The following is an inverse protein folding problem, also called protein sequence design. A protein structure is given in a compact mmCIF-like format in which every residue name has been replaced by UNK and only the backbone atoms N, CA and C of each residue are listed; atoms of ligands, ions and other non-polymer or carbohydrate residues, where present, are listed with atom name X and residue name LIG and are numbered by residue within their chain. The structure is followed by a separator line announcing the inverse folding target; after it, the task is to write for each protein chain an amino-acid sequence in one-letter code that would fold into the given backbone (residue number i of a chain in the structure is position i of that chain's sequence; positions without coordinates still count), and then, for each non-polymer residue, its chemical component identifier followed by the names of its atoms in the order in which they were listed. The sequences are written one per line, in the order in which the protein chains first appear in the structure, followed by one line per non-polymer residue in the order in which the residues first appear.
data_IF_500112499435
#
_entry.id   IF_500112499435
#
_cell.length_a   1.000
_cell.length_b   1.000
_cell.length_c   1.000
_cell.angle_alpha   90.00
_cell.angle_beta   90.00
_cell.angle_gamma   90.00
#
_symmetry.space_group_name_H-M   'P 1'
#
loop_
_entity.id
_entity.type
_entity.pdbx_description
1 polymer ?
#
# COMPACT_ATOMS: atom_id res chain seq x y z
N UNK A 1 0.52 -25.53 2.26
CA UNK A 1 0.93 -24.26 3.55
C UNK A 1 1.84 -23.16 2.51
N UNK A 2 1.22 -21.95 2.95
CA UNK A 2 1.24 -20.50 1.82
C UNK A 2 1.98 -19.98 1.86
N UNK A 3 2.27 -19.23 0.91
CA UNK A 3 3.44 -18.39 0.72
C UNK A 3 3.79 -17.64 2.13
N UNK A 4 3.12 -17.06 2.29
CA UNK A 4 3.42 -16.09 3.61
C UNK A 4 4.53 -16.59 4.86
N UNK A 5 4.80 -18.09 4.80
CA UNK A 5 5.57 -18.93 6.19
C UNK A 5 6.65 -18.13 5.75
N UNK A 6 7.35 -17.51 5.26
CA UNK A 6 9.18 -17.25 4.83
C UNK A 6 9.47 -15.62 5.59
N UNK A 7 8.89 -14.79 5.79
CA UNK A 7 8.76 -13.33 6.61
C UNK A 7 9.49 -13.24 7.58
N UNK A 8 10.46 -12.90 8.07
CA UNK A 8 11.17 -12.50 9.18
C UNK A 8 10.19 -11.79 10.08
N UNK A 9 10.53 -12.27 11.43
CA UNK A 9 9.38 -12.22 12.22
C UNK A 9 9.66 -10.63 12.86
N UNK A 10 9.19 -9.75 12.69
CA UNK A 10 9.54 -8.42 13.02
C UNK A 10 9.18 -8.48 15.07
N UNK A 11 10.01 -7.81 14.99
CA UNK A 11 10.16 -7.81 16.71
C UNK A 11 8.88 -8.16 17.70
N UNK A 12 8.98 -7.46 18.84
CA UNK A 12 7.68 -7.76 20.05
C UNK A 12 6.25 -7.73 19.41
N UNK A 13 6.22 -6.67 18.08
CA UNK A 13 5.00 -6.53 16.86
C UNK A 13 4.98 -7.81 16.98
N UNK A 14 5.52 -8.58 15.98
CA UNK A 14 5.61 -9.75 15.08
C UNK A 14 4.98 -11.10 16.11
N UNK A 15 5.07 -11.19 17.73
CA UNK A 15 4.74 -12.26 18.40
C UNK A 15 3.36 -11.65 19.39
N UNK A 16 2.94 -10.80 18.48
CA UNK A 16 1.51 -10.08 19.21
C UNK A 16 0.21 -10.09 18.16
N UNK A 17 0.97 -10.32 16.48
CA UNK A 17 0.28 -10.19 15.32
C UNK A 17 0.40 -11.06 14.78
N UNK A 18 -0.79 -11.71 13.64
CA UNK A 18 -1.05 -11.90 12.40
C UNK A 18 -1.21 -11.45 11.64
N UNK A 19 -0.50 -11.79 10.13
CA UNK A 19 -0.63 -11.28 8.93
C UNK A 19 -1.23 -12.38 7.89
N UNK A 20 -2.31 -12.03 7.58
CA UNK A 20 -3.26 -12.92 6.70
C UNK A 20 -3.97 -12.34 5.36
N UNK A 21 -4.26 -12.78 4.55
CA UNK A 21 -5.02 -12.29 3.01
C UNK A 21 -6.37 -11.66 3.69
N UNK A 22 -6.97 -10.05 3.11
CA UNK A 22 -8.21 -9.90 3.54
C UNK A 22 -9.10 -10.70 2.91
N UNK A 23 -10.18 -10.93 3.48
CA UNK A 23 -11.22 -11.53 3.18
C UNK A 23 -12.27 -11.12 3.13
N UNK A 24 -13.42 -11.57 2.18
CA UNK A 24 -14.66 -10.35 2.25
C UNK A 24 -15.04 -10.48 3.68
N UNK A 25 -15.44 -11.54 4.14
CA UNK A 25 -16.35 -11.35 5.62
C UNK A 25 -15.15 -10.72 6.50
N UNK A 26 -14.48 -9.97 6.13
CA UNK A 26 -14.02 -8.84 7.00
C UNK A 26 -14.21 -7.62 7.39
N UNK A 27 -14.76 -7.39 6.37
CA UNK A 27 -15.57 -5.76 5.59
C UNK A 27 -16.85 -5.88 6.65
N UNK A 28 -17.17 -6.89 7.65
CA UNK A 28 -18.44 -6.75 8.54
C UNK A 28 -17.64 -7.04 10.02
N UNK A 29 -16.32 -6.65 10.04
CA UNK A 29 -15.40 -6.36 11.25
C UNK A 29 -14.18 -5.24 11.57
N UNK A 30 -14.19 -4.46 10.09
CA UNK A 30 -13.46 -3.69 10.16
C UNK A 30 -13.49 -2.27 10.49
N UNK A 31 -14.80 -1.94 10.93
CA UNK A 31 -15.37 -0.83 10.89
C UNK A 31 -14.08 0.01 12.01
N UNK A 32 -14.06 -0.46 13.06
CA UNK A 32 -12.92 0.44 13.93
C UNK A 32 -11.83 0.98 13.82
N UNK A 33 -10.91 -0.18 12.54
CA UNK A 33 -9.72 0.33 11.78
C UNK A 33 -9.85 1.49 10.42
N UNK A 34 -11.35 2.09 10.07
CA UNK A 34 -11.80 2.60 9.43
C UNK A 34 -12.38 3.94 9.85
N UNK A 35 -12.03 4.29 11.77
CA UNK A 35 -13.01 5.24 12.29
C UNK A 35 -11.71 6.10 12.15
N UNK A 36 -10.95 6.51 11.65
CA UNK A 36 -9.45 7.46 11.14
C UNK A 36 -10.00 8.22 10.16
N UNK A 37 -9.91 9.40 10.88
CA UNK A 37 -9.85 11.01 9.80
C UNK A 37 -9.30 10.76 8.69
N UNK A 38 -8.09 10.44 8.38
CA UNK A 38 -7.25 9.86 7.45
C UNK A 38 -7.34 8.90 6.55
N UNK A 39 -8.40 7.83 6.77
CA UNK A 39 -9.03 6.83 6.48
C UNK A 39 -9.86 7.16 4.97
N UNK A 40 -9.51 6.83 3.98
CA UNK A 40 -10.87 6.59 3.12
C UNK A 40 -11.26 5.39 2.90
N UNK A 41 -13.10 5.66 3.03
CA UNK A 41 -13.54 4.88 2.85
C UNK A 41 -14.63 4.20 1.80
N UNK A 42 -14.71 3.16 0.98
CA UNK A 42 -15.01 2.44 0.00
C UNK A 42 -15.92 1.88 -0.47
N UNK A 43 -16.84 1.55 -1.65
CA UNK A 43 -18.31 0.79 -1.22
C UNK A 43 -17.69 -0.60 -0.86
N UNK A 44 -18.55 -1.87 -0.36
CA UNK A 44 -18.20 -3.07 -0.40
C UNK A 44 -17.90 -3.18 -1.67
N UNK A 45 -18.53 -3.49 -2.99
CA UNK A 45 -18.36 -3.84 -4.13
C UNK A 45 -16.96 -2.83 -4.80
N UNK A 46 -16.19 -2.17 -4.14
CA UNK A 46 -14.70 -1.73 -4.87
C UNK A 46 -13.81 -3.04 -3.46
N UNK A 47 -13.86 -2.95 -2.11
CA UNK A 47 -13.11 -4.00 -1.85
C UNK A 47 -13.22 -5.21 -2.27
N UNK A 48 -14.44 -5.82 -3.02
CA UNK A 48 -14.84 -6.56 -3.28
C UNK A 48 -13.99 -7.22 -4.58
N UNK A 49 -14.16 -5.92 -6.02
CA UNK A 49 -12.94 -6.35 -6.94
C UNK A 49 -11.22 -6.01 -6.47
N UNK A 50 -10.86 -5.63 -5.60
CA UNK A 50 -9.46 -5.40 -5.55
C UNK A 50 -9.55 -7.26 -4.89
N UNK A 51 -10.01 -7.46 -3.95
CA UNK A 51 -10.21 -8.93 -3.74
C UNK A 51 -9.94 -10.17 -4.77
N UNK A 52 -10.90 -9.96 -5.55
CA UNK A 52 -11.17 -10.43 -7.22
C UNK A 52 -9.97 -10.58 -7.71
N UNK A 53 -9.51 -9.13 -7.59
CA UNK A 53 -8.09 -9.06 -8.96
C UNK A 53 -6.76 -9.19 -8.49
N UNK A 54 -6.51 -8.91 -7.41
CA UNK A 54 -5.07 -8.81 -6.58
C UNK A 54 -5.46 -9.36 -5.43
N UNK A 55 -5.68 -10.33 -4.91
CA UNK A 55 -5.82 -11.07 -3.49
C UNK A 55 -4.71 -11.13 -2.86
N UNK A 56 -3.46 -11.16 -3.44
CA UNK A 56 -2.11 -10.66 -2.55
C UNK A 56 -1.89 -9.83 -2.34
N UNK A 57 -2.35 -8.79 -2.84
CA UNK A 57 -1.95 -6.95 -2.34
C UNK A 57 -3.34 -6.60 -1.28
N UNK A 58 -3.90 -7.20 -1.05
CA UNK A 58 -4.76 -6.87 0.17
C UNK A 58 -4.74 -7.88 1.46
N UNK A 59 -4.22 -7.29 2.39
CA UNK A 59 -3.18 -8.45 3.81
C UNK A 59 -4.80 -7.24 5.01
N UNK A 60 -4.71 -8.27 5.91
CA UNK A 60 -5.00 -8.25 7.43
C UNK A 60 -4.07 -8.10 8.40
N UNK A 61 -3.82 -7.37 9.36
CA UNK A 61 -3.07 -7.52 10.39
C UNK A 61 -4.34 -7.62 11.49
N UNK A 62 -4.17 -9.15 12.53
CA UNK A 62 -4.66 -9.43 13.87
C UNK A 62 -4.19 -9.45 14.92
N UNK A 63 -4.87 -9.28 15.97
CA UNK A 63 -4.45 -9.75 17.07
C UNK A 63 -4.52 -10.92 17.52
N UNK A 64 -2.95 -12.04 17.76
CA UNK A 64 -2.85 -13.28 17.92
C UNK A 64 -3.91 -14.10 18.75
N UNK A 65 -3.87 -13.26 20.16
CA UNK A 65 -5.47 -14.37 20.79
C UNK A 65 -6.25 -13.25 20.75
N UNK A 66 -6.82 -11.97 20.17
CA UNK A 66 -8.42 -12.26 20.09
C UNK A 66 -8.85 -11.94 18.52
N UNK A 67 -8.18 -12.26 17.65
CA UNK A 67 -8.18 -12.11 16.05
C UNK A 67 -9.14 -10.73 15.56
N UNK A 68 -8.95 -10.05 16.69
CA UNK A 68 -9.89 -8.59 16.64
C UNK A 68 -8.82 -7.73 15.27
N UNK A 69 -9.21 -7.23 14.25
CA UNK A 69 -8.46 -6.67 13.15
C UNK A 69 -7.52 -5.02 13.96
N UNK A 70 -6.81 -4.97 13.34
CA UNK A 70 -5.30 -4.47 13.91
C UNK A 70 -5.48 -3.01 12.51
N UNK A 71 -5.85 -3.46 11.83
CA UNK A 71 -5.16 -2.76 10.54
C UNK A 71 -4.84 -4.05 9.10
N UNK A 72 -4.76 -3.29 7.92
CA UNK A 72 -5.05 -4.13 7.26
C UNK A 72 -4.65 -2.54 5.80
N UNK A 73 -3.99 -3.46 4.65
CA UNK A 73 -3.89 -2.81 3.24
C UNK A 73 -4.23 -3.37 2.24
N UNK A 74 -4.39 -2.35 1.32
CA UNK A 74 -4.64 -2.74 0.33
C UNK A 74 -4.41 -2.09 -1.08
N UNK A 75 -4.35 -2.84 -2.19
CA UNK A 75 -3.59 -2.17 -3.29
C UNK A 75 -3.50 -3.22 -4.60
N UNK A 76 -3.59 -2.69 -5.56
CA UNK A 76 -3.21 -3.13 -6.99
C UNK A 76 -2.10 -2.82 -7.69
N UNK A 77 -1.88 -4.04 -9.13
CA UNK A 77 -0.73 -3.81 -9.68
C UNK A 77 -1.16 -3.01 -10.85
N UNK A 78 -0.22 -1.86 -11.08
CA UNK A 78 -0.70 -1.24 -12.16
C UNK A 78 0.25 -1.26 -13.10
N UNK A 79 0.11 -0.79 -14.46
CA UNK A 79 0.91 0.07 -15.72
C UNK A 79 1.38 -1.48 -16.40
N UNK A 80 2.06 -1.97 -17.26
CA UNK A 80 2.42 -2.77 -18.56
C UNK A 80 3.25 -3.46 -18.33
N UNK A 81 3.24 -4.73 -18.56
CA UNK A 81 4.64 -5.76 -18.36
C UNK A 81 5.44 -5.46 -19.44
N UNK A 82 7.20 -4.69 -18.71
CA UNK A 82 7.65 -5.04 -20.19
C UNK A 82 7.81 -5.61 -20.97
N UNK A 83 8.20 -5.93 -22.09
CA UNK A 83 9.05 -6.35 -23.49
C UNK A 83 10.56 -7.00 -22.70
N UNK A 84 10.71 -8.17 -23.41
CA UNK A 84 12.01 -8.30 -23.28
C UNK A 84 13.27 -7.02 -23.69
N UNK A 85 12.49 -6.54 -24.89
CA UNK A 85 13.45 -5.34 -25.17
C UNK A 85 13.16 -4.09 -23.85
N UNK A 86 11.93 -3.87 -24.25
CA UNK A 86 11.94 -2.65 -23.22
C UNK A 86 12.72 -3.06 -21.75
N UNK A 87 13.25 -4.14 -20.66
CA UNK A 87 13.54 -4.87 -19.83
C UNK A 87 15.12 -4.36 -20.19
N UNK A 88 16.08 -4.90 -21.46
CA UNK A 88 17.30 -4.29 -21.88
C UNK A 88 17.63 -3.41 -22.25
N UNK A 89 16.67 -2.37 -22.17
CA UNK A 89 16.60 -0.58 -22.47
C UNK A 89 16.84 -0.09 -21.30
N UNK A 90 16.02 -0.58 -20.25
CA UNK A 90 15.65 -0.25 -19.29
C UNK A 90 14.38 1.11 -19.28
N UNK A 91 13.62 0.66 -20.47
CA UNK A 91 12.77 1.76 -20.70
C UNK A 91 11.12 1.01 -20.62
N UNK A 92 10.07 1.93 -20.33
CA UNK A 92 8.65 1.65 -20.34
C UNK A 92 8.51 0.91 -19.17
N UNK A 93 9.51 0.63 -18.24
CA UNK A 93 9.19 -0.12 -16.97
C UNK A 93 8.38 0.49 -15.57
N UNK A 94 6.81 0.81 -16.01
CA UNK A 94 5.95 1.11 -15.52
C UNK A 94 5.07 0.57 -14.57
N UNK A 95 5.04 -1.02 -14.75
CA UNK A 95 4.50 -2.25 -14.00
C UNK A 95 4.90 -1.95 -12.38
N UNK A 96 4.04 -1.42 -11.68
CA UNK A 96 4.08 -0.81 -10.04
C UNK A 96 2.71 -1.75 -9.43
N UNK A 97 3.46 -2.00 -8.04
CA UNK A 97 1.90 -2.07 -6.91
C UNK A 97 1.96 -0.66 -6.35
N UNK A 98 0.45 -0.32 -6.60
CA UNK A 98 -0.23 0.66 -6.39
C UNK A 98 -0.99 0.28 -4.62
N UNK A 99 -0.64 1.34 -3.54
CA UNK A 99 -1.46 1.43 -2.52
C UNK A 99 -2.48 2.00 -2.49
N UNK A 100 -3.57 1.44 -2.44
CA UNK A 100 -5.07 2.42 -2.27
C UNK A 100 -5.15 2.49 -0.93
N UNK A 101 -5.20 1.36 -0.44
CA UNK A 101 -5.19 2.03 1.32
C UNK A 101 -4.28 1.60 2.37
N UNK A 102 -3.54 1.92 3.65
CA UNK A 102 -3.00 1.35 4.62
C UNK A 102 -3.46 2.18 5.79
N UNK A 103 -4.16 1.32 6.88
CA UNK A 103 -4.85 2.06 7.86
C UNK A 103 -4.42 1.06 9.35
N UNK A 104 -4.20 1.43 10.46
CA UNK A 104 -3.94 0.99 11.30
C UNK A 104 -4.85 1.48 12.82
N UNK A 105 -5.70 0.72 13.27
CA UNK A 105 -6.75 0.95 14.84
C UNK A 105 -5.88 1.86 15.57
N UNK A 106 -6.52 3.14 15.82
CA UNK A 106 -5.80 3.86 16.62
C UNK A 106 -4.95 3.53 17.64
N UNK A 107 -5.97 2.13 18.54
CA UNK A 107 -5.24 1.36 20.03
C UNK A 107 -3.86 0.94 19.76
N UNK A 108 -3.64 0.32 18.05
CA UNK A 108 -2.82 -0.67 17.53
C UNK A 108 -1.48 0.39 16.85
N UNK A 109 -2.05 1.59 16.78
CA UNK A 109 -0.86 2.40 16.63
C UNK A 109 0.70 2.43 17.32
N UNK A 110 1.54 2.62 16.52
CA UNK A 110 3.00 2.71 17.22
C UNK A 110 3.72 0.67 17.71
N UNK A 111 3.00 0.31 16.88
CA UNK A 111 3.39 -1.10 17.65
C UNK A 111 4.35 -1.88 15.87
N UNK A 112 4.30 -1.44 15.23
CA UNK A 112 5.13 -1.78 13.93
C UNK A 112 3.74 -1.92 12.85
N UNK A 113 2.71 -2.44 13.20
CA UNK A 113 1.98 -2.93 12.13
C UNK A 113 1.86 -2.52 10.78
N UNK A 114 1.53 -0.66 10.66
CA UNK A 114 1.59 -0.16 9.43
C UNK A 114 3.41 -0.67 8.41
N UNK A 115 4.05 -0.73 9.15
CA UNK A 115 5.67 -1.38 8.85
C UNK A 115 5.40 -2.31 7.92
N UNK A 116 4.90 -3.38 8.67
CA UNK A 116 4.72 -4.92 8.56
C UNK A 116 3.82 -5.27 7.47
N UNK A 117 2.74 -4.50 7.68
CA UNK A 117 1.60 -4.47 6.10
C UNK A 117 2.61 -4.05 4.59
N UNK A 118 3.16 -2.63 4.94
CA UNK A 118 4.04 -2.08 3.80
C UNK A 118 5.27 -3.44 3.55
N UNK A 119 5.42 -4.00 4.56
CA UNK A 119 7.06 -4.67 3.80
C UNK A 119 6.55 -5.71 3.24
N UNK A 120 5.41 -6.55 3.41
CA UNK A 120 4.25 -7.44 2.49
C UNK A 120 3.64 -7.61 1.48
N UNK A 121 3.36 -6.04 1.28
CA UNK A 121 2.44 -5.40 0.66
C UNK A 121 3.75 -4.99 -0.56
N UNK A 122 5.11 -4.38 -0.56
CA UNK A 122 5.99 -4.18 -1.25
C UNK A 122 7.00 -5.66 -1.71
N UNK A 123 6.68 -6.37 -0.62
CA UNK A 123 7.41 -8.01 -1.01
C UNK A 123 6.15 -8.34 -2.32
N UNK A 124 5.06 -8.63 -2.13
CA UNK A 124 3.85 -8.74 -3.25
C UNK A 124 4.31 -8.18 -4.49
N UNK A 125 4.12 -6.77 -4.50
CA UNK A 125 4.40 -6.13 -5.72
C UNK A 125 5.75 -6.78 -6.09
N UNK A 126 6.90 -6.84 -5.82
CA UNK A 126 8.09 -7.27 -6.41
C UNK A 126 7.36 -9.00 -6.88
N UNK A 127 7.67 -9.66 -6.12
CA UNK A 127 7.87 -11.34 -6.00
C UNK A 127 6.40 -11.72 -6.91
N UNK A 128 5.49 -11.31 -6.44
CA UNK A 128 3.93 -11.47 -7.25
C UNK A 128 3.78 -11.14 -8.61
N UNK A 129 3.96 -10.20 -8.28
CA UNK A 129 3.53 -8.88 -9.60
C UNK A 129 4.69 -8.15 -10.65
N UNK A 130 5.44 -8.98 -9.83
CA UNK A 130 6.97 -8.40 -10.89
C UNK A 130 7.20 -6.91 -10.90
N UNK A 131 6.53 -5.48 -9.77
CA UNK A 131 6.38 -4.58 -10.13
C UNK A 131 7.81 -3.88 -10.05
N UNK A 132 8.18 -2.85 -10.47
CA UNK A 132 9.51 -2.39 -10.95
C UNK A 132 9.53 -1.04 -9.55
N UNK A 133 8.22 -0.78 -8.51
CA UNK A 133 8.23 0.13 -7.69
C UNK A 133 6.87 0.28 -6.88
N UNK A 134 6.93 0.81 -5.83
CA UNK A 134 5.42 0.95 -5.49
C UNK A 134 5.12 1.76 -5.20
N UNK A 135 4.36 2.87 -5.46
CA UNK A 135 3.60 4.20 -5.09
C UNK A 135 2.58 4.12 -4.34
N UNK A 136 2.03 5.68 -3.93
CA UNK A 136 0.75 5.90 -3.25
C UNK A 136 0.52 7.31 -3.53
N UNK A 137 -0.53 7.35 -2.92
CA UNK A 137 -1.24 8.93 -2.66
C UNK A 137 -1.05 9.12 -1.19
N UNK A 138 -0.96 10.62 -0.48
CA UNK A 138 -0.59 10.77 0.88
C UNK A 138 -1.10 12.19 1.12
N UNK A 139 -2.27 12.18 1.38
CA UNK A 139 -2.34 13.94 1.72
C UNK A 139 -1.26 14.68 2.54
N UNK A 140 -0.97 16.19 2.00
CA UNK A 140 0.22 16.68 2.66
C UNK A 140 -0.28 17.48 3.94
N UNK A 141 -1.47 17.64 4.28
CA UNK A 141 -1.50 17.79 6.04
C UNK A 141 -1.59 15.86 6.41
N UNK A 142 -1.29 14.83 6.56
CA UNK A 142 -0.89 13.86 7.06
C UNK A 142 0.61 13.67 7.72
N UNK A 143 0.93 14.50 7.73
CA UNK A 143 2.61 14.84 8.06
C UNK A 143 3.13 13.13 9.25
N UNK A 144 2.10 12.91 9.67
CA UNK A 144 2.58 11.20 10.44
C UNK A 144 3.06 10.52 9.31
N UNK A 145 2.16 9.96 8.40
CA UNK A 145 2.21 9.42 7.39
C UNK A 145 3.15 9.89 6.41
N UNK A 146 3.73 10.99 6.29
CA UNK A 146 4.87 11.17 5.45
C UNK A 146 5.83 11.08 5.88
N UNK A 147 6.20 11.26 7.02
CA UNK A 147 7.48 11.01 8.08
C UNK A 147 7.41 9.50 8.11
N UNK A 148 6.49 8.80 8.11
CA UNK A 148 7.09 7.02 7.78
C UNK A 148 6.77 6.88 6.49
N UNK A 149 6.32 7.10 5.64
CA UNK A 149 7.01 6.85 4.40
C UNK A 149 8.19 7.45 3.83
N UNK A 150 8.57 8.72 4.14
CA UNK A 150 10.41 8.95 4.27
C UNK A 150 11.26 8.06 4.82
N UNK A 151 10.74 7.83 6.41
CA UNK A 151 11.92 6.87 6.76
C UNK A 151 12.04 5.32 6.09
N UNK A 152 11.11 5.02 5.11
CA UNK A 152 10.78 3.77 3.97
C UNK A 152 11.76 4.03 3.17
N UNK A 153 12.19 5.16 2.60
CA UNK A 153 12.70 5.78 1.88
C UNK A 153 11.94 6.14 0.42
N UNK A 154 10.68 6.04 0.94
CA UNK A 154 9.81 6.47 -0.23
C UNK A 154 9.78 7.96 -0.41
N UNK A 155 9.78 8.60 -2.13
CA UNK A 155 9.99 9.96 -1.63
C UNK A 155 9.01 11.02 -2.86
N UNK A 156 8.65 11.57 -2.53
CA UNK A 156 7.17 12.83 -3.23
C UNK A 156 8.19 12.71 -4.73
N UNK A 157 7.34 12.45 -5.96
CA UNK A 157 7.45 12.55 -7.03
C UNK A 157 6.92 13.69 -7.96
N UNK A 158 5.13 13.44 -7.10
CA UNK A 158 4.59 14.99 -8.05
C UNK A 158 3.52 15.24 -7.17
N UNK A 159 2.87 16.46 -7.40
CA UNK A 159 1.55 16.77 -6.24
C UNK A 159 0.68 16.96 -7.61
N UNK A 160 -0.69 15.99 -7.05
CA UNK A 160 -2.00 16.79 -7.73
C UNK A 160 -2.86 17.14 -7.19
N UNK A 161 -3.50 17.79 -7.67
CA UNK A 161 -4.59 19.25 -7.54
C UNK A 161 -5.85 18.39 -7.06
N UNK A 162 -6.23 18.55 -5.87
CA UNK A 162 -7.70 18.23 -5.37
C UNK A 162 -7.84 16.49 -5.28
N UNK A 163 -6.96 16.30 -5.28
CA UNK A 163 -6.80 14.69 -5.55
C UNK A 163 -8.33 14.06 -4.37
N UNK A 164 -8.22 14.74 -2.91
CA UNK A 164 -9.07 14.17 -2.04
C UNK A 164 -10.20 14.93 -2.40
N UNK A 165 -11.02 14.59 -2.30
CA UNK A 165 -12.42 15.29 -2.40
C UNK A 165 -12.64 15.76 -1.30
N UNK A 166 -12.92 17.09 -1.19
CA UNK A 166 -13.87 17.36 -0.26
C UNK A 166 -15.26 16.95 0.22
N UNK A 167 -15.73 16.58 1.49
CA UNK A 167 -16.71 16.97 2.34
C UNK A 167 -17.08 17.96 3.25
N UNK A 168 -18.08 18.53 2.93
CA UNK A 168 -18.33 19.85 4.25
C UNK A 168 -18.44 19.26 5.46
N UNK A 169 -17.30 19.96 6.37
CA UNK A 169 -17.09 21.42 6.19
C UNK A 169 -15.59 21.12 5.57
N UNK A 170 -14.70 19.84 5.34
CA UNK A 170 -13.48 19.93 4.91
C UNK A 170 -13.25 20.40 3.29
N UNK A 171 -12.20 20.90 2.92
CA UNK A 171 -11.95 21.29 1.38
C UNK A 171 -11.76 20.20 0.80
N UNK A 172 -11.20 20.69 -0.31
CA UNK A 172 -10.76 19.22 -1.17
C UNK A 172 -9.05 19.15 -1.18
N UNK A 173 -8.26 18.74 -0.82
CA UNK A 173 -7.14 18.34 -0.71
C UNK A 173 -6.24 18.04 -1.60
N UNK A 174 -4.99 18.20 -1.82
CA UNK A 174 -4.78 17.71 -2.60
C UNK A 174 -3.30 16.58 -2.29
N UNK A 175 -3.30 15.87 -3.63
CA UNK A 175 -2.45 14.65 -2.95
C UNK A 175 -1.20 14.91 -3.55
N UNK A 176 -0.07 14.10 -2.46
CA UNK A 176 1.28 14.13 -2.89
C UNK A 176 1.75 12.65 -3.31
N UNK A 177 1.65 11.82 -4.69
CA UNK A 177 2.60 10.53 -5.12
C UNK A 177 3.39 10.62 -4.80
N UNK A 178 3.95 9.59 -3.50
CA UNK A 178 4.92 9.00 -3.64
C UNK A 178 5.62 7.65 -4.03
N UNK A 179 6.90 7.65 -4.22
CA UNK A 179 6.80 6.36 -4.39
C UNK A 179 8.63 5.67 -3.45
N UNK A 180 8.46 4.35 -4.16
CA UNK A 180 9.52 3.71 -3.65
C UNK A 180 9.87 2.48 -4.58
N UNK A 181 11.35 2.39 -4.78
CA UNK A 181 12.24 1.29 -6.03
C UNK A 181 12.31 0.12 -4.92
N UNK A 182 11.97 -0.90 -6.24
CA UNK A 182 12.26 -2.41 -5.06
C UNK A 182 13.54 -2.70 -6.01
N UNK A 183 14.27 -2.80 -4.83
CA UNK A 183 15.62 -2.72 -5.35
C UNK A 183 16.47 -3.71 -5.80
N UNK A 184 15.79 -5.07 -6.07
CA UNK A 184 16.59 -6.07 -6.42
C UNK A 184 16.99 -6.48 -7.50
N UNK A 185 16.29 -5.20 -8.54
CA UNK A 185 16.59 -5.83 -9.96
C UNK A 185 17.22 -4.57 -10.57
N UNK A 186 16.85 -3.62 -9.91
CA UNK A 186 17.11 -1.96 -10.41
C UNK A 186 17.21 -0.85 -9.65
N UNK A 187 18.39 -0.88 -8.96
CA UNK A 187 18.84 0.14 -8.11
C UNK A 187 19.58 1.21 -8.79
N UNK A 188 19.58 1.10 -10.30
CA UNK A 188 20.13 2.05 -11.14
C UNK A 188 18.88 2.51 -11.93
N UNK A 189 17.98 1.85 -12.03
CA UNK A 189 16.98 2.71 -13.09
C UNK A 189 16.35 3.67 -13.06
N UNK A 190 17.16 4.39 -13.81
CA UNK A 190 15.99 6.34 -13.49
C UNK A 190 14.46 5.87 -13.99
N UNK A 191 13.74 5.79 -13.19
CA UNK A 191 12.46 5.34 -13.37
C UNK A 191 11.78 6.65 -14.32
N UNK A 192 11.66 6.43 -15.37
CA UNK A 192 11.16 7.60 -16.42
C UNK A 192 9.97 8.37 -16.17
N UNK A 193 9.72 8.89 -15.45
CA UNK A 193 8.12 9.64 -14.94
C UNK A 193 7.52 10.11 -16.46
N UNK A 194 8.14 10.84 -17.45
CA UNK A 194 8.07 11.53 -18.22
C UNK A 194 6.27 11.29 -18.93
N UNK A 195 5.68 9.50 -19.25
CA UNK A 195 4.98 9.85 -19.50
C UNK A 195 3.04 9.65 -18.64
N UNK A 196 3.64 9.70 -17.23
CA UNK A 196 2.52 10.00 -16.22
C UNK A 196 1.50 11.24 -16.46
N UNK A 197 1.64 11.94 -17.64
CA UNK A 197 0.25 12.84 -17.79
C UNK A 197 -0.98 12.41 -17.50
N UNK A 198 -1.39 12.86 -16.69
CA UNK A 198 -3.36 12.88 -16.64
C UNK A 198 -3.60 13.26 -17.41
N UNK A 199 -4.87 12.58 -18.05
CA UNK A 199 -5.80 13.25 -18.66
C UNK A 199 -6.66 14.54 -18.26
#
# INVERSE_FOLDING_TARGET
MGKYAQFPSPGLAGAMTTVRPFRARDLFAFNNVNMDHWTETYSNGFYLSYLAQWPDMALTACAAQTGAIMGYVLGKAEGKEPTEEDKRRNKDLTLHGHVTAVTVAHEYRRLGVAQMLMDFFEYCSEHVYRGFFVDLFVRPSNAKAIGMYKKRGYSVYRRVHAYYQGTPPKPAEDGFGTFFGLTHRYADAPVSYTHLTLP
#
